data_IF_983502543510
#
_entry.id   IF_983502543510
#
_cell.length_a   1.000
_cell.length_b   1.000
_cell.length_c   1.000
_cell.angle_alpha   90.00
_cell.angle_beta   90.00
_cell.angle_gamma   90.00
#
_symmetry.space_group_name_H-M   'P 1'
#
loop_
_entity.id
_entity.type
_entity.pdbx_description
1 polymer ?
#
# COMPACT_ATOMS: atom_id res chain seq x y z
N UNK A 1 20.42 8.13 1.83
CA UNK A 1 19.38 8.19 1.24
C UNK A 1 18.40 7.84 2.57
N UNK A 2 17.37 9.29 2.82
CA UNK A 2 17.01 8.67 4.38
C UNK A 2 15.96 7.75 4.17
N UNK A 3 15.25 6.59 4.93
CA UNK A 3 14.52 5.43 4.73
C UNK A 3 12.93 6.56 4.30
N UNK A 4 12.30 6.16 3.48
CA UNK A 4 10.79 6.84 3.31
C UNK A 4 10.03 5.83 3.59
N UNK A 5 9.01 5.81 4.27
CA UNK A 5 7.41 5.22 4.45
C UNK A 5 6.61 5.32 3.86
N UNK A 6 6.08 4.11 2.97
CA UNK A 6 4.50 4.46 2.44
C UNK A 6 3.84 3.21 2.87
N UNK A 7 2.52 3.58 3.01
CA UNK A 7 1.48 2.60 3.50
C UNK A 7 0.61 2.27 2.08
N UNK A 8 0.59 1.08 1.56
CA UNK A 8 0.29 0.12 0.23
C UNK A 8 -1.17 -0.27 0.81
N UNK A 9 -2.31 -0.18 -0.55
CA UNK A 9 -3.71 -0.39 -0.86
C UNK A 9 -3.63 -1.57 -1.05
N UNK A 10 -4.26 -2.81 -0.78
CA UNK A 10 -4.37 -3.74 -1.21
C UNK A 10 -4.42 -3.95 -3.34
N UNK A 11 -4.58 -2.84 -3.65
CA UNK A 11 -5.16 -2.65 -5.28
C UNK A 11 -3.28 -2.69 -5.43
N UNK A 12 -2.77 -2.18 -4.45
CA UNK A 12 -0.87 -2.26 -4.95
C UNK A 12 -0.39 -3.60 -5.05
N UNK A 13 -0.74 -4.17 -3.88
CA UNK A 13 -0.31 -5.66 -3.49
C UNK A 13 -0.45 -6.31 -4.83
N UNK A 14 -1.88 -6.44 -4.71
CA UNK A 14 -2.42 -7.05 -6.10
C UNK A 14 -1.67 -6.63 -7.68
N UNK A 15 -1.55 -5.44 -8.00
CA UNK A 15 -0.86 -5.04 -9.18
C UNK A 15 0.52 -5.32 -9.06
N UNK A 16 1.29 -5.53 -7.79
CA UNK A 16 2.64 -5.84 -8.19
C UNK A 16 2.99 -7.29 -8.29
N UNK A 17 1.66 -8.44 -7.93
CA UNK A 17 1.44 -9.34 -7.90
C UNK A 17 1.65 -9.46 -9.66
N UNK A 18 0.26 -8.97 -10.19
CA UNK A 18 0.45 -9.20 -11.72
C UNK A 18 0.79 -8.25 -12.95
N UNK A 19 1.47 -7.45 -12.37
CA UNK A 19 2.09 -6.12 -13.26
C UNK A 19 3.47 -6.06 -13.33
N UNK A 20 4.39 -5.34 -13.86
CA UNK A 20 5.19 -5.75 -13.87
C UNK A 20 5.46 -4.24 -13.57
N UNK A 21 4.93 -3.16 -13.75
CA UNK A 21 5.46 -1.61 -13.61
C UNK A 21 5.84 -1.63 -12.13
N UNK A 22 4.81 -1.69 -10.84
CA UNK A 22 4.30 -1.63 -9.62
C UNK A 22 5.47 -2.75 -8.67
N UNK A 23 5.86 -4.41 -9.61
CA UNK A 23 7.13 -5.08 -9.17
C UNK A 23 8.61 -3.88 -9.25
N UNK A 24 8.70 -3.90 -10.56
CA UNK A 24 10.05 -3.12 -10.77
C UNK A 24 10.02 -2.13 -9.78
N UNK A 25 9.51 -0.80 -9.74
CA UNK A 25 9.42 0.16 -8.83
C UNK A 25 9.67 -0.40 -7.37
N UNK A 26 8.73 -1.12 -6.90
CA UNK A 26 9.23 -1.54 -5.31
C UNK A 26 10.67 -2.12 -5.25
N UNK A 27 11.43 -2.21 -6.31
CA UNK A 27 12.74 -3.17 -6.26
C UNK A 27 13.17 -1.68 -6.74
N UNK A 28 13.34 -1.33 -7.40
CA UNK A 28 14.18 0.25 -7.86
C UNK A 28 14.50 0.85 -6.11
N UNK A 29 13.25 1.10 -5.37
CA UNK A 29 13.49 1.70 -5.05
C UNK A 29 13.30 1.20 -3.25
N UNK A 30 13.44 -0.22 -3.17
CA UNK A 30 13.46 -1.01 -1.88
C UNK A 30 14.30 -0.69 -1.20
N UNK A 31 15.91 -0.31 -1.51
CA UNK A 31 16.94 -0.09 -0.41
C UNK A 31 16.51 1.26 0.67
N UNK A 32 15.87 1.77 -0.06
CA UNK A 32 15.20 3.12 0.64
C UNK A 32 13.90 3.17 0.81
N UNK A 33 12.88 2.55 0.74
CA UNK A 33 11.74 2.35 0.94
C UNK A 33 11.14 1.23 1.81
N UNK A 34 9.87 1.33 2.76
CA UNK A 34 9.67 0.65 3.88
C UNK A 34 8.41 0.46 3.65
N UNK A 35 7.46 -0.27 2.82
CA UNK A 35 5.90 -0.97 2.52
C UNK A 35 5.89 -1.04 3.18
N UNK A 36 4.92 -0.04 4.33
CA UNK A 36 3.72 -0.91 5.27
C UNK A 36 2.29 -1.33 4.90
N UNK A 37 1.67 -2.47 4.87
CA UNK A 37 0.33 -2.73 4.68
C UNK A 37 -0.20 -2.68 6.07
N UNK A 38 -1.77 -2.60 6.50
CA UNK A 38 -2.32 -3.48 7.39
C UNK A 38 -2.29 -4.55 6.70
N UNK A 39 -3.01 -5.43 8.01
CA UNK A 39 -3.03 -6.93 8.09
C UNK A 39 -3.76 -7.48 7.19
N UNK A 40 -5.09 -6.74 7.45
CA UNK A 40 -6.57 -6.82 6.08
C UNK A 40 -6.24 -6.57 4.90
N UNK A 41 -5.47 -5.90 4.77
CA UNK A 41 -4.92 -5.26 3.14
C UNK A 41 -4.17 -6.51 2.58
N UNK A 42 -3.50 -7.23 3.49
CA UNK A 42 -2.74 -8.73 2.86
C UNK A 42 -3.33 -9.74 2.81
N UNK A 43 -4.67 -9.88 3.53
CA UNK A 43 -5.78 -10.88 3.52
C UNK A 43 -6.73 -10.84 2.60
N UNK A 44 -7.21 -9.65 2.45
CA UNK A 44 -7.83 -9.36 1.01
C UNK A 44 -7.20 -9.89 0.00
N UNK A 45 -5.82 -9.50 -0.51
CA UNK A 45 -4.89 -9.63 -1.63
C UNK A 45 -4.66 -11.23 -1.72
N UNK A 46 -4.59 -11.67 -0.27
CA UNK A 46 -4.88 -13.36 -1.07
C UNK A 46 -5.95 -13.98 -1.01
N UNK A 47 -6.94 -13.52 -0.75
CA UNK A 47 -8.48 -13.97 -1.33
C UNK A 47 -8.87 -13.33 -2.73
N UNK A 48 -8.69 -12.17 -3.48
CA UNK A 48 -8.66 -12.02 -4.46
C UNK A 48 -7.67 -12.64 -5.18
N UNK A 49 -6.18 -12.59 -5.41
CA UNK A 49 -5.44 -13.43 -5.92
C UNK A 49 -5.72 -14.46 -6.79
N UNK A 50 -6.26 -15.35 -6.27
CA UNK A 50 -6.61 -16.90 -6.75
C UNK A 50 -7.75 -16.35 -7.73
N UNK A 51 -8.98 -15.79 -7.41
CA UNK A 51 -10.02 -15.17 -8.69
C UNK A 51 -9.58 -14.38 -9.47
N UNK A 52 -8.56 -13.63 -9.64
CA UNK A 52 -7.92 -12.57 -10.77
C UNK A 52 -6.96 -13.89 -11.49
N UNK A 53 -6.12 -14.70 -11.13
CA UNK A 53 -5.81 -15.76 -11.42
C UNK A 53 -6.37 -16.49 -12.25
N UNK A 54 -7.44 -16.87 -12.16
CA UNK A 54 -8.04 -17.55 -13.03
C UNK A 54 -9.23 -16.99 -13.54
N UNK A 55 -9.54 -16.17 -13.67
CA UNK A 55 -10.05 -15.08 -15.09
C UNK A 55 -9.44 -14.65 -15.89
N UNK A 56 -7.73 -14.50 -15.47
CA UNK A 56 -6.80 -14.14 -16.69
C UNK A 56 -6.17 -16.10 -17.20
N UNK A 57 -6.58 -16.98 -16.72
CA UNK A 57 -6.08 -18.35 -17.28
C UNK A 57 -4.51 -18.61 -16.82
N UNK A 58 -3.90 -18.19 -15.40
CA UNK A 58 -2.67 -17.69 -15.16
C UNK A 58 -2.74 -19.03 -14.24
N UNK A 59 -1.62 -19.84 -14.09
CA UNK A 59 -0.96 -20.84 -13.34
C UNK A 59 -0.94 -19.87 -12.11
N UNK A 60 -2.17 -20.61 -11.20
CA UNK A 60 -1.98 -20.13 -9.80
C UNK A 60 -0.53 -19.99 -8.93
N UNK A 61 0.04 -21.18 -9.20
CA UNK A 61 1.35 -21.89 -8.47
C UNK A 61 2.75 -20.45 -8.82
N UNK A 62 2.20 -20.16 -9.87
CA UNK A 62 3.17 -19.01 -10.29
C UNK A 62 2.88 -17.69 -9.63
N UNK A 63 1.29 -17.49 -9.91
CA UNK A 63 0.89 -16.30 -8.96
C UNK A 63 1.24 -16.34 -7.85
N UNK A 64 1.20 -17.34 -6.98
CA UNK A 64 1.32 -17.60 -5.42
C UNK A 64 3.20 -17.51 -5.28
N UNK A 65 3.84 -17.67 -5.99
CA UNK A 65 5.13 -17.37 -5.99
C UNK A 65 5.19 -15.81 -6.00
N UNK A 66 5.03 -15.49 -7.21
CA UNK A 66 4.81 -14.02 -7.33
C UNK A 66 3.90 -13.18 -5.76
N UNK A 67 2.96 -13.24 -5.67
CA UNK A 67 2.54 -12.85 -3.97
C UNK A 67 3.02 -13.28 -3.10
N UNK A 68 4.38 -14.22 -2.78
CA UNK A 68 5.54 -14.73 -1.75
C UNK A 68 6.47 -13.96 -2.37
N UNK A 69 6.98 -13.19 -2.98
CA UNK A 69 8.26 -12.69 -3.06
C UNK A 69 7.59 -10.72 -2.63
N UNK A 70 6.65 -10.78 -3.19
CA UNK A 70 6.11 -9.51 -2.57
C UNK A 70 5.52 -9.07 -0.81
N UNK A 71 5.15 -10.11 -0.39
CA UNK A 71 4.78 -10.20 1.37
C UNK A 71 6.06 -10.03 1.90
N UNK A 72 7.37 -10.67 0.97
CA UNK A 72 8.49 -10.69 2.01
C UNK A 72 9.10 -9.27 1.54
N UNK A 73 8.52 -8.26 0.82
CA UNK A 73 8.90 -6.91 0.94
C UNK A 73 7.97 -6.24 1.84
N UNK A 74 7.12 -6.37 1.74
CA UNK A 74 6.31 -5.46 2.65
C UNK A 74 6.04 -5.79 3.98
N UNK A 75 6.05 -4.80 5.15
CA UNK A 75 6.24 -5.30 6.23
C UNK A 75 4.30 -4.79 6.87
N UNK A 76 4.21 -5.91 7.43
CA UNK A 76 2.40 -5.64 7.77
C UNK A 76 2.53 -5.39 9.29
N UNK A 77 1.87 -4.55 9.34
CA UNK A 77 0.96 -3.76 10.55
C UNK A 77 -0.35 -3.79 11.10
N UNK A 78 -0.07 -4.99 11.95
CA UNK A 78 -1.45 -5.90 13.13
C UNK A 78 -2.40 -4.38 13.33
N UNK A 79 -3.76 -4.94 13.44
CA UNK A 79 -4.71 -4.50 13.94
C UNK A 79 -4.41 -3.62 15.18
N UNK A 80 -4.12 -4.40 15.92
CA UNK A 80 -3.52 -3.89 17.25
C UNK A 80 -2.60 -2.68 17.69
N UNK A 81 -1.98 -2.34 16.36
CA UNK A 81 -1.02 -0.89 16.24
C UNK A 81 -1.74 0.09 15.70
N UNK A 82 -2.54 -0.26 14.86
CA UNK A 82 -3.14 1.10 13.71
C UNK A 82 -4.63 1.36 14.42
N UNK A 83 -5.29 0.32 15.46
CA UNK A 83 -6.60 0.52 15.77
C UNK A 83 -6.44 1.87 16.70
N UNK A 84 -5.84 2.35 17.34
CA UNK A 84 -5.77 3.18 18.15
C UNK A 84 -6.27 4.70 17.42
N UNK A 85 -5.65 4.81 15.99
CA UNK A 85 -6.10 5.85 14.77
C UNK A 85 -7.35 5.71 14.37
N UNK A 86 -8.46 4.48 14.66
CA UNK A 86 -9.86 4.34 14.22
C UNK A 86 -10.75 5.43 14.18
N UNK A 87 -11.03 5.90 15.34
CA UNK A 87 -12.49 7.16 15.32
C UNK A 87 -11.63 8.14 14.35
N UNK A 88 -10.08 8.23 14.38
CA UNK A 88 -9.75 9.50 13.60
C UNK A 88 -10.21 8.99 12.36
N UNK A 89 -9.64 7.88 11.48
CA UNK A 89 -9.32 7.66 10.18
C UNK A 89 -10.92 7.46 9.79
N UNK A 90 -11.95 6.92 10.13
CA UNK A 90 -13.03 6.77 10.21
C UNK A 90 -13.95 8.25 9.81
N UNK A 91 -13.23 9.34 11.18
CA UNK A 91 -14.00 10.43 10.70
C UNK A 91 -13.38 11.18 9.16
N UNK A 92 -12.25 11.11 8.94
CA UNK A 92 -11.55 11.87 7.61
C UNK A 92 -12.40 11.01 6.40
N UNK A 93 -12.37 9.37 6.49
CA UNK A 93 -12.70 8.96 5.20
C UNK A 93 -14.35 8.97 5.15
N UNK A 94 -15.76 8.90 6.03
CA UNK A 94 -16.91 9.57 6.10
C UNK A 94 -18.17 9.40 5.30
N UNK A 95 -17.24 10.09 3.65
CA UNK A 95 -18.50 9.63 2.83
C UNK A 95 -18.09 8.65 1.96
N UNK A 96 -16.56 8.15 2.13
CA UNK A 96 -16.45 7.08 1.19
C UNK A 96 -16.33 5.42 2.05
N UNK A 97 -15.87 4.64 1.16
CA UNK A 97 -15.15 3.07 1.64
C UNK A 97 -14.99 3.36 3.28
N UNK A 98 -15.71 3.37 3.91
CA UNK A 98 -15.69 2.85 5.51
C UNK A 98 -14.56 2.27 5.76
N UNK A 99 -14.75 0.33 5.38
CA UNK A 99 -14.24 -0.53 5.49
C UNK A 99 -12.15 0.15 5.03
N UNK A 100 -12.30 0.84 4.31
CA UNK A 100 -10.62 1.08 4.48
C UNK A 100 -9.96 2.01 5.26
N UNK A 101 -11.41 2.09 6.31
CA UNK A 101 -10.40 2.99 7.71
C UNK A 101 -9.11 2.58 7.71
N UNK A 102 -8.54 1.12 7.88
CA UNK A 102 -7.33 0.50 8.38
C UNK A 102 -6.11 1.17 7.82
N UNK A 103 -6.30 1.39 6.18
CA UNK A 103 -5.35 2.08 5.27
C UNK A 103 -5.11 3.57 5.56
N UNK A 104 -5.76 3.78 6.01
CA UNK A 104 -5.80 5.48 6.76
C UNK A 104 -5.21 5.56 8.10
N UNK A 105 -5.70 4.91 9.00
CA UNK A 105 -5.00 4.58 10.17
C UNK A 105 -3.94 4.11 10.40
N UNK A 106 -3.25 3.51 9.36
CA UNK A 106 -2.02 3.13 9.24
C UNK A 106 -0.59 4.04 8.93
N UNK A 107 -1.37 4.95 7.92
CA UNK A 107 -1.13 6.24 7.26
C UNK A 107 -0.63 7.41 8.48
N UNK A 108 -1.84 7.62 9.27
CA UNK A 108 -1.32 8.42 10.52
C UNK A 108 -0.60 8.01 11.42
N UNK A 109 -0.08 6.67 11.87
CA UNK A 109 0.08 6.01 12.98
C UNK A 109 1.89 6.19 12.42
N UNK A 110 2.09 6.18 11.30
CA UNK A 110 3.58 6.14 10.68
C UNK A 110 3.90 7.24 9.83
N UNK A 111 2.65 8.43 10.05
CA UNK A 111 3.00 9.66 9.42
C UNK A 111 3.57 9.50 8.24
N UNK A 112 3.09 8.70 7.27
CA UNK A 112 3.62 8.55 5.95
C UNK A 112 2.49 8.72 4.72
N UNK A 113 2.51 8.69 3.34
CA UNK A 113 1.47 9.05 2.36
C UNK A 113 1.04 7.35 1.91
N UNK A 114 0.33 6.89 1.52
CA UNK A 114 -0.80 5.96 0.86
C UNK A 114 -0.33 5.92 -0.26
N UNK A 115 0.09 4.79 -0.91
CA UNK A 115 -0.17 4.72 -2.51
C UNK A 115 -1.12 3.51 -2.31
N UNK A 116 -1.79 4.12 -3.29
CA UNK A 116 -2.65 3.31 -3.96
C UNK A 116 -3.23 4.21 -5.45
N UNK A 117 -3.84 3.28 -6.01
CA UNK A 117 -4.78 3.42 -7.97
C UNK A 117 -6.41 4.43 -7.00
N UNK A 118 -6.83 4.20 -6.12
CA UNK A 118 -8.22 4.83 -6.02
C UNK A 118 -8.42 5.94 -5.58
N UNK A 119 -9.20 6.89 -5.42
CA UNK A 119 -9.47 8.08 -5.19
C UNK A 119 -9.86 7.99 -3.72
N UNK A 120 -10.58 7.17 -2.74
CA UNK A 120 -11.03 7.47 -1.97
C UNK A 120 -10.56 7.74 -0.75
N UNK A 121 -8.71 7.98 -0.76
CA UNK A 121 -8.32 8.84 0.16
C UNK A 121 -8.05 9.99 0.07
N UNK A 122 -8.33 10.98 -1.21
CA UNK A 122 -8.24 12.18 -1.23
C UNK A 122 -8.85 12.65 -0.44
N UNK A 123 -8.69 14.15 0.10
CA UNK A 123 -8.62 15.30 1.19
C UNK A 123 -9.10 14.46 2.59
N UNK A 124 -8.43 13.17 2.39
CA UNK A 124 -8.21 12.74 3.92
C UNK A 124 -7.16 13.03 5.10
N UNK A 125 -6.40 14.30 4.52
CA UNK A 125 -5.22 15.10 5.33
C UNK A 125 -4.27 14.03 5.15
N UNK A 126 -4.03 13.37 4.43
CA UNK A 126 -3.12 12.19 4.07
C UNK A 126 -2.39 12.24 2.56
N UNK A 127 -0.99 12.51 2.20
CA UNK A 127 -0.93 12.31 0.79
C UNK A 127 -0.92 11.06 0.15
N UNK A 128 -1.97 11.23 -0.87
CA UNK A 128 -1.68 9.90 -1.55
C UNK A 128 -1.06 9.87 -2.93
N UNK A 129 -0.55 8.59 -3.19
CA UNK A 129 0.58 8.65 -5.02
C UNK A 129 -0.38 7.48 -5.41
N UNK A 130 -0.32 7.76 -7.26
CA UNK A 130 -0.67 6.51 -8.18
C UNK A 130 0.71 6.24 -8.54
N UNK A 131 0.56 4.83 -8.89
CA UNK A 131 1.85 4.03 -9.59
C UNK A 131 2.78 4.81 -10.06
N UNK A 132 1.95 5.78 -11.29
CA UNK A 132 2.90 6.61 -12.18
C UNK A 132 3.30 7.84 -11.83
N UNK A 133 3.11 8.17 -10.14
CA UNK A 133 3.95 9.46 -9.62
C UNK A 133 4.33 9.15 -8.29
N UNK A 134 4.28 7.86 -8.20
CA UNK A 134 5.44 8.05 -6.32
C UNK A 134 6.27 7.67 -6.72
N UNK A 135 7.09 7.29 -7.80
CA UNK A 135 8.36 7.34 -7.95
C UNK A 135 8.85 9.08 -7.61
N UNK A 136 8.34 10.20 -7.68
CA UNK A 136 8.51 11.37 -7.46
C UNK A 136 8.38 11.63 -5.40
N UNK A 137 7.75 11.01 -5.13
CA UNK A 137 8.10 11.12 -3.44
C UNK A 137 9.23 10.13 -3.12
N UNK A 138 9.79 9.24 -3.86
CA UNK A 138 10.91 8.35 -3.24
C UNK A 138 12.03 9.04 -3.59
N UNK A 139 12.14 9.65 -4.34
CA UNK A 139 13.05 10.81 -5.02
C UNK A 139 13.53 11.90 -5.07
N UNK A 140 12.52 12.48 -4.28
CA UNK A 140 12.16 13.70 -3.31
C UNK A 140 13.44 13.60 -2.46
N UNK A 141 14.51 15.02 -2.54
CA UNK A 141 15.07 15.58 -1.61
C UNK A 141 14.35 16.18 -0.77
N UNK A 142 14.50 16.33 0.39
CA UNK A 142 13.77 17.05 1.59
C UNK A 142 14.13 18.30 1.85
N UNK A 143 13.73 19.47 1.71
CA UNK A 143 13.72 20.81 1.46
C UNK A 143 14.12 21.02 2.80
N UNK A 144 15.05 21.17 3.47
CA UNK A 144 15.60 21.70 4.48
C UNK A 144 14.97 22.98 4.69
N UNK A 145 13.71 23.44 4.86
CA UNK A 145 12.70 24.46 5.80
C UNK A 145 13.86 24.95 6.96
N UNK A 146 14.82 25.83 6.53
CA UNK A 146 15.12 26.78 7.59
C UNK A 146 14.23 27.66 8.24
#
# INVERSE_FOLDING_TARGET
>A
MRLKFVVLDANIIIRSVFGVKVARLMQSVGDNACFLTPDVCLDDAQEYIPKIAASKGLDLALVREGFGRVSNIVEVVPASLYSQHQSEAIKRIKQRDLDDWPILATALLFNCPIWTEDQDFFGTGVPTWTSDRVHLYFHSEEKNEQ
#
